data_IF_755297977816
#
_entry.id   IF_755297977816
#
_cell.length_a   1.000
_cell.length_b   1.000
_cell.length_c   1.000
_cell.angle_alpha   90.00
_cell.angle_beta   90.00
_cell.angle_gamma   90.00
#
_symmetry.space_group_name_H-M   'P 1'
#
loop_
_entity.id
_entity.type
_entity.pdbx_description
1 polymer ?
#
# COMPACT_ATOMS: atom_id res chain seq x y z
N UNK A 1 15.12 -19.93 16.98
CA UNK A 1 16.07 -19.58 16.79
C UNK A 1 15.69 -18.16 16.02
N UNK A 2 16.39 -16.73 16.10
CA UNK A 2 16.38 -16.03 15.31
C UNK A 2 17.25 -15.87 14.02
N UNK A 3 16.33 -15.31 13.20
CA UNK A 3 17.21 -14.88 11.87
C UNK A 3 18.06 -13.86 11.73
N UNK A 4 19.43 -14.38 12.29
CA UNK A 4 20.41 -12.89 12.37
C UNK A 4 20.52 -12.15 11.14
N UNK A 5 20.46 -12.51 9.82
CA UNK A 5 20.70 -11.87 8.71
C UNK A 5 19.43 -11.12 8.43
N UNK A 6 18.07 -11.31 8.95
CA UNK A 6 16.66 -10.89 8.41
C UNK A 6 16.72 -9.79 9.41
N UNK A 7 17.52 -9.74 10.49
CA UNK A 7 17.66 -8.72 11.68
C UNK A 7 18.65 -7.91 11.67
N UNK A 8 19.46 -8.20 10.93
CA UNK A 8 20.80 -7.38 10.40
C UNK A 8 20.00 -6.49 9.33
N UNK A 9 18.97 -6.84 8.58
CA UNK A 9 18.71 -6.00 7.52
C UNK A 9 17.46 -4.90 7.85
N UNK A 10 16.99 -5.21 9.37
CA UNK A 10 15.84 -4.49 9.80
C UNK A 10 15.92 -3.16 10.23
N UNK A 11 15.36 -2.35 10.43
CA UNK A 11 15.40 -0.70 10.94
C UNK A 11 15.59 -0.57 12.54
N UNK A 12 15.47 -1.67 13.23
CA UNK A 12 16.04 -1.92 14.17
C UNK A 12 17.39 -2.41 15.18
N UNK A 13 18.14 -2.79 13.60
CA UNK A 13 19.12 -3.26 13.99
C UNK A 13 20.64 -3.18 14.64
N UNK A 14 20.37 -1.74 15.32
CA UNK A 14 21.39 -0.95 16.05
C UNK A 14 20.98 -0.88 17.47
N UNK A 15 19.74 -1.61 17.93
CA UNK A 15 19.49 -1.68 19.16
C UNK A 15 19.72 -3.37 19.76
N UNK A 16 20.22 -2.70 21.08
CA UNK A 16 20.51 -4.24 21.80
C UNK A 16 19.46 -5.00 22.18
N UNK A 17 19.24 -6.05 22.72
CA UNK A 17 18.13 -7.14 22.64
C UNK A 17 17.46 -6.63 24.14
N UNK A 18 18.35 -6.08 25.03
CA UNK A 18 17.25 -5.47 26.54
C UNK A 18 17.36 -3.85 25.91
N UNK A 19 17.48 -3.33 24.69
CA UNK A 19 16.33 -1.96 24.76
C UNK A 19 15.40 -1.69 24.48
N UNK A 20 14.42 -3.49 24.02
CA UNK A 20 12.51 -3.68 23.73
C UNK A 20 12.93 -4.77 24.86
N UNK A 21 13.83 -5.76 25.43
CA UNK A 21 13.00 -6.92 26.44
C UNK A 21 13.92 -6.20 27.59
N UNK A 22 13.41 -6.93 28.75
CA UNK A 22 14.01 -7.16 30.03
C UNK A 22 15.55 -7.08 30.27
N UNK A 23 16.51 -6.24 31.08
CA UNK A 23 18.01 -6.97 31.06
C UNK A 23 17.73 -8.66 31.49
N UNK A 24 16.86 -9.28 31.97
CA UNK A 24 17.12 -10.36 32.57
C UNK A 24 17.55 -11.56 31.18
N UNK A 25 17.56 -10.86 29.94
CA UNK A 25 17.75 -11.18 28.66
C UNK A 25 19.34 -11.32 28.20
N UNK A 26 20.13 -10.64 29.36
CA UNK A 26 21.64 -10.82 29.18
C UNK A 26 22.21 -12.18 29.80
N UNK A 27 21.34 -12.89 30.33
CA UNK A 27 21.95 -14.33 31.20
C UNK A 27 21.61 -15.35 30.45
N UNK A 28 22.48 -16.03 29.55
CA UNK A 28 22.06 -17.48 29.05
C UNK A 28 22.28 -18.47 29.77
N UNK A 29 21.42 -19.70 29.82
CA UNK A 29 20.24 -19.81 29.28
C UNK A 29 19.06 -19.19 29.18
N UNK A 30 18.12 -18.04 28.29
CA UNK A 30 17.56 -17.22 28.51
C UNK A 30 15.88 -18.07 29.66
N UNK A 31 15.44 -17.25 30.57
CA UNK A 31 14.69 -17.98 31.37
C UNK A 31 13.41 -18.10 30.46
N UNK A 32 12.51 -19.04 30.54
CA UNK A 32 11.30 -19.03 29.63
C UNK A 32 9.91 -18.29 29.78
N UNK A 33 10.01 -17.82 31.33
CA UNK A 33 9.18 -17.24 31.68
C UNK A 33 9.68 -15.72 30.75
N UNK A 34 10.94 -15.36 30.22
CA UNK A 34 10.65 -13.75 29.84
C UNK A 34 9.84 -14.01 28.63
N UNK A 35 9.36 -14.75 28.04
CA UNK A 35 8.41 -14.92 26.89
C UNK A 35 6.55 -14.42 27.39
N UNK A 36 6.53 -14.28 28.21
CA UNK A 36 5.33 -13.68 28.51
C UNK A 36 5.44 -12.24 29.13
N UNK A 37 6.54 -11.84 29.44
CA UNK A 37 6.95 -10.09 29.76
C UNK A 37 5.91 -9.05 28.67
N UNK A 38 5.67 -7.94 28.94
CA UNK A 38 5.35 -7.34 28.01
C UNK A 38 6.19 -6.73 27.18
N UNK A 39 5.72 -6.57 26.05
CA UNK A 39 6.96 -5.90 24.79
C UNK A 39 6.85 -4.56 24.60
N UNK A 40 8.09 -4.26 24.88
CA UNK A 40 7.90 -2.26 24.49
C UNK A 40 6.88 -2.41 22.92
N UNK A 41 6.12 -1.30 22.91
CA UNK A 41 5.05 -0.45 22.02
C UNK A 41 5.84 -0.11 21.19
N UNK A 42 5.54 -0.23 20.20
CA UNK A 42 5.74 0.92 19.03
C UNK A 42 5.63 2.93 19.20
N UNK A 43 4.69 2.73 19.78
CA UNK A 43 4.95 3.97 20.95
C UNK A 43 5.60 4.56 22.12
N UNK A 44 6.12 3.66 22.43
CA UNK A 44 7.59 4.36 23.76
C UNK A 44 8.45 4.51 23.35
N UNK A 45 8.53 4.38 22.17
CA UNK A 45 9.51 5.02 21.14
C UNK A 45 9.22 6.09 20.20
N UNK A 46 8.24 6.05 19.20
CA UNK A 46 8.09 6.56 18.44
C UNK A 46 6.57 7.69 18.85
N UNK A 47 6.08 7.67 19.81
CA UNK A 47 5.25 8.49 20.11
C UNK A 47 5.69 9.84 21.07
N UNK A 48 5.11 11.16 20.95
CA UNK A 48 5.60 12.12 21.90
C UNK A 48 7.05 12.72 21.86
N UNK A 49 7.50 12.00 20.78
CA UNK A 49 9.34 12.11 19.88
C UNK A 49 8.92 13.05 18.71
N UNK A 50 9.69 14.62 18.98
CA UNK A 50 9.77 15.40 17.82
C UNK A 50 10.30 14.78 16.67
N UNK A 51 11.49 13.83 16.83
CA UNK A 51 12.05 13.81 16.10
C UNK A 51 11.62 12.55 14.79
N UNK A 52 10.25 11.79 16.08
CA UNK A 52 9.39 10.98 14.63
C UNK A 52 8.07 11.69 14.13
N UNK A 53 7.72 13.18 14.83
CA UNK A 53 6.50 13.45 14.32
C UNK A 53 5.88 13.69 12.90
N UNK A 54 7.30 13.85 11.71
CA UNK A 54 6.91 13.73 10.40
C UNK A 54 6.31 12.08 10.14
N UNK A 55 6.14 11.60 10.64
CA UNK A 55 6.12 10.13 10.42
C UNK A 55 4.39 10.02 11.08
N UNK A 56 3.98 10.70 11.92
CA UNK A 56 2.23 11.04 12.56
C UNK A 56 2.08 9.84 13.29
N UNK A 57 2.64 8.62 13.88
CA UNK A 57 2.22 7.65 15.11
C UNK A 57 1.67 7.72 15.45
N UNK A 58 0.76 8.08 16.17
CA UNK A 58 -0.62 9.04 16.82
C UNK A 58 -1.72 8.87 15.72
N UNK A 59 -1.56 9.52 14.80
CA UNK A 59 -2.59 9.48 13.86
C UNK A 59 -2.89 7.87 13.19
N UNK A 60 -1.65 7.49 13.00
CA UNK A 60 -1.42 6.11 12.45
C UNK A 60 -2.30 4.98 13.45
N UNK A 61 -1.98 5.21 14.89
CA UNK A 61 -2.11 4.43 15.83
C UNK A 61 -3.89 4.76 15.89
N UNK A 62 -4.55 6.13 15.45
CA UNK A 62 -6.15 6.06 15.14
C UNK A 62 -6.66 5.61 14.52
N UNK A 63 -5.96 5.19 13.10
CA UNK A 63 -6.22 4.47 11.96
C UNK A 63 -6.49 2.54 12.30
N UNK A 64 -5.50 2.40 12.84
CA UNK A 64 -5.28 0.72 13.16
C UNK A 64 -6.43 0.56 14.38
N UNK A 65 -6.46 1.68 14.90
CA UNK A 65 -8.14 1.48 16.22
C UNK A 65 -9.69 1.23 15.11
N UNK A 66 -9.36 1.84 14.05
CA UNK A 66 -10.86 2.07 13.21
C UNK A 66 -10.53 0.78 12.66
N UNK A 67 -9.40 -0.21 11.91
CA UNK A 67 -9.81 -1.23 11.09
C UNK A 67 -10.30 -2.32 12.10
N UNK A 68 -10.82 -3.03 10.61
CA UNK A 68 -11.46 -3.91 10.95
C UNK A 68 -10.50 -5.11 12.02
N UNK A 69 -9.45 -5.63 11.72
CA UNK A 69 -8.78 -6.19 12.56
C UNK A 69 -8.59 -5.54 14.33
N UNK A 70 -8.80 -4.64 14.33
CA UNK A 70 -8.75 -3.72 16.33
C UNK A 70 -10.12 -4.06 16.80
N UNK A 71 -11.02 -4.02 15.44
CA UNK A 71 -12.67 -4.04 15.84
C UNK A 71 -12.53 -5.82 15.85
N UNK A 72 -11.98 -6.63 15.38
CA UNK A 72 -12.22 -8.00 15.96
C UNK A 72 -11.25 -8.24 16.90
N UNK A 73 -10.04 -8.03 17.54
CA UNK A 73 -9.00 -8.45 18.28
C UNK A 73 -9.01 -6.92 19.88
N UNK A 74 -9.86 -6.12 19.34
CA UNK A 74 -9.39 -4.93 20.35
C UNK A 74 -7.99 -4.87 20.87
N UNK A 75 -7.55 -4.46 22.04
CA UNK A 75 -6.31 -4.33 22.08
C UNK A 75 -4.90 -5.22 21.93
N UNK A 76 -5.73 -6.56 21.54
CA UNK A 76 -4.36 -7.78 21.31
C UNK A 76 -4.16 -7.09 19.52
N UNK A 77 -4.73 -6.52 18.79
CA UNK A 77 -4.18 -6.58 17.69
C UNK A 77 -3.52 -4.65 17.39
N UNK A 78 -2.09 -5.38 17.84
CA UNK A 78 -1.12 -4.26 17.69
C UNK A 78 -0.25 -4.00 16.23
N UNK A 79 0.76 -3.15 16.17
CA UNK A 79 1.49 -2.69 14.98
C UNK A 79 2.18 -4.18 14.54
N UNK A 80 2.63 -4.67 15.94
CA UNK A 80 3.58 -5.41 15.50
C UNK A 80 3.04 -6.77 14.68
N UNK A 81 1.56 -6.75 14.82
CA UNK A 81 0.51 -8.01 13.81
C UNK A 81 1.11 -8.20 12.61
N UNK A 82 1.53 -6.95 12.31
CA UNK A 82 1.80 -6.48 10.60
C UNK A 82 3.19 -6.26 10.52
N UNK A 83 3.84 -5.56 11.60
CA UNK A 83 5.42 -5.25 11.37
C UNK A 83 5.97 -5.98 12.27
N UNK A 84 6.76 -6.40 11.90
CA UNK A 84 7.68 -7.76 13.27
C UNK A 84 9.15 -6.72 13.32
N UNK A 85 8.87 -6.35 14.89
CA UNK A 85 9.92 -5.44 15.17
C UNK A 85 11.65 -5.90 14.99
N UNK A 86 11.67 -7.20 15.01
CA UNK A 86 13.36 -7.72 14.81
C UNK A 86 13.89 -7.50 13.13
N UNK A 87 12.42 -7.32 12.12
CA UNK A 87 12.92 -7.58 10.74
C UNK A 87 12.38 -6.50 9.96
N UNK A 88 11.59 -5.90 10.30
CA UNK A 88 10.92 -4.89 9.39
C UNK A 88 11.84 -3.52 9.01
N UNK A 89 11.62 -3.70 7.76
CA UNK A 89 12.45 -2.87 7.05
C UNK A 89 11.12 -1.73 6.00
N UNK A 90 11.66 -0.31 6.08
CA UNK A 90 10.92 0.81 5.68
C UNK A 90 10.74 0.42 3.58
N UNK A 91 10.56 -0.64 3.21
CA UNK A 91 10.60 -0.58 2.17
C UNK A 91 10.18 0.06 0.89
N UNK A 92 8.95 0.59 1.38
CA UNK A 92 8.03 1.49 0.48
C UNK A 92 8.72 2.97 0.55
N UNK A 93 9.48 2.91 1.62
CA UNK A 93 10.33 4.63 1.36
C UNK A 93 11.53 4.39 0.95
N UNK A 94 12.23 3.31 0.57
CA UNK A 94 13.63 3.28 0.56
C UNK A 94 14.19 2.28 -0.72
N UNK A 95 13.27 1.75 -1.10
CA UNK A 95 13.15 1.12 -2.68
C UNK A 95 12.83 1.91 -3.64
N UNK A 96 13.29 1.81 -5.53
CA UNK A 96 12.90 2.26 -6.43
C UNK A 96 12.00 1.43 -7.06
N UNK A 97 11.93 0.16 -6.77
CA UNK A 97 11.31 -1.09 -7.15
C UNK A 97 9.89 -1.06 -6.47
N UNK A 98 8.87 -0.41 -7.56
CA UNK A 98 7.40 -0.78 -6.81
C UNK A 98 7.29 -2.14 -6.62
N UNK A 99 7.77 -3.42 -7.26
CA UNK A 99 7.62 -4.60 -7.07
C UNK A 99 7.84 -5.63 -5.76
N UNK A 100 9.10 -4.95 -5.51
CA UNK A 100 9.17 -4.89 -4.36
C UNK A 100 9.07 -4.54 -3.11
N UNK A 101 8.20 -3.01 -3.49
CA UNK A 101 7.59 -2.61 -2.55
C UNK A 101 6.05 -3.07 -2.55
N UNK A 102 5.37 -3.66 -3.39
CA UNK A 102 4.22 -4.69 -3.41
C UNK A 102 4.49 -5.85 -2.81
N UNK A 103 5.24 -6.63 -2.95
CA UNK A 103 5.77 -8.05 -2.59
C UNK A 103 6.55 -7.82 -1.56
N UNK A 104 6.40 -7.11 -0.68
CA UNK A 104 7.08 -6.83 0.72
C UNK A 104 5.89 -6.30 1.68
N UNK A 105 4.91 -5.70 1.17
CA UNK A 105 3.82 -5.16 2.02
C UNK A 105 2.94 -6.13 1.55
N UNK A 106 2.17 -6.65 0.63
CA UNK A 106 1.07 -8.41 0.85
C UNK A 106 1.77 -8.93 1.64
N UNK A 107 3.14 -9.71 1.56
CA UNK A 107 3.30 -10.97 2.55
C UNK A 107 2.98 -10.27 3.75
N UNK A 108 3.35 -9.22 4.08
CA UNK A 108 2.45 -9.18 6.22
C UNK A 108 1.52 -9.53 5.62
N UNK A 109 0.02 -8.79 5.11
CA UNK A 109 -1.08 -9.97 4.97
C UNK A 109 -1.65 -10.78 4.88
N UNK A 110 -0.24 -11.55 3.58
CA UNK A 110 -0.08 -13.37 3.48
C UNK A 110 0.54 -13.95 4.51
N UNK A 111 1.17 -13.68 5.94
CA UNK A 111 1.77 -14.10 6.48
C UNK A 111 0.17 -14.71 7.52
N UNK A 112 -0.52 -14.18 7.79
CA UNK A 112 -2.03 -14.36 7.91
C UNK A 112 -2.82 -14.80 7.10
N UNK A 113 -3.00 -14.15 6.02
CA UNK A 113 -4.35 -14.30 4.93
C UNK A 113 -3.88 -15.90 4.10
N UNK A 114 -2.80 -16.29 4.21
CA UNK A 114 -2.62 -17.35 3.45
C UNK A 114 -1.88 -18.75 3.84
N UNK A 115 -2.14 -18.39 5.82
CA UNK A 115 -2.15 -19.70 6.45
C UNK A 115 -3.79 -19.97 7.43
N UNK A 116 -3.81 -20.89 6.31
CA UNK A 116 -5.09 -21.57 7.01
C UNK A 116 -5.11 -21.65 8.70
N UNK A 117 -4.23 -22.37 9.38
CA UNK A 117 -3.80 -22.57 10.87
C UNK A 117 -3.81 -21.37 11.77
N UNK A 118 -2.63 -20.59 11.19
CA UNK A 118 -2.72 -19.01 11.80
C UNK A 118 -3.97 -17.94 11.84
N UNK A 119 -4.44 -18.30 10.75
CA UNK A 119 -6.19 -17.29 10.39
C UNK A 119 -6.91 -18.07 11.35
N UNK A 120 -7.42 -19.49 11.28
CA UNK A 120 -8.55 -19.71 11.92
C UNK A 120 -7.82 -19.52 13.61
N UNK A 121 -6.34 -19.81 13.84
CA UNK A 121 -6.20 -19.57 15.62
C UNK A 121 -6.48 -18.12 16.10
N UNK A 122 -6.55 -16.86 15.12
CA UNK A 122 -6.74 -15.85 15.06
C UNK A 122 -8.27 -15.42 14.85
N UNK A 123 -9.18 -15.76 14.14
CA UNK A 123 -10.18 -15.66 13.64
C UNK A 123 -11.39 -16.27 14.02
N UNK A 124 -11.44 -17.31 14.85
CA UNK A 124 -12.20 -18.56 15.17
C UNK A 124 -12.73 -19.65 14.20
N UNK A 125 -12.30 -19.06 12.69
CA UNK A 125 -13.11 -19.04 11.95
C UNK A 125 -12.24 -20.08 10.83
N UNK A 126 -12.49 -21.09 9.92
CA UNK A 126 -11.70 -21.03 8.48
C UNK A 126 -11.49 -20.08 7.84
N UNK A 127 -10.46 -19.95 7.29
CA UNK A 127 -9.95 -18.80 6.17
C UNK A 127 -10.44 -19.29 5.40
N UNK A 128 -11.28 -18.75 4.19
CA UNK A 128 -11.53 -18.74 2.60
C UNK A 128 -10.29 -18.23 1.88
N UNK A 129 -10.23 -19.61 0.83
CA UNK A 129 -9.29 -19.18 -0.18
C UNK A 129 -9.22 -17.97 -1.20
N UNK A 130 -7.79 -17.40 -0.83
CA UNK A 130 -7.77 -15.96 -1.69
C UNK A 130 -8.55 -15.46 -2.63
N UNK A 131 -8.20 -16.68 -3.64
CA UNK A 131 -8.90 -16.56 -4.94
C UNK A 131 -10.12 -16.76 -4.94
N UNK A 132 -11.00 -17.34 -4.07
CA UNK A 132 -11.97 -17.64 -3.96
C UNK A 132 -12.95 -16.03 -3.73
N UNK A 133 -12.70 -15.65 -2.64
CA UNK A 133 -13.07 -13.99 -1.84
C UNK A 133 -12.60 -12.92 -2.74
N UNK A 134 -11.56 -13.12 -3.86
CA UNK A 134 -11.12 -12.23 -5.40
C UNK A 134 -12.21 -12.35 -6.39
N UNK A 135 -12.85 -13.18 -6.39
CA UNK A 135 -13.45 -14.11 -7.82
C UNK A 135 -13.98 -12.64 -8.69
N UNK A 136 -14.37 -11.37 -8.15
CA UNK A 136 -14.65 -10.67 -9.21
C UNK A 136 -13.21 -10.09 -9.55
N UNK A 137 -12.40 -9.94 -9.03
CA UNK A 137 -10.94 -9.46 -9.49
C UNK A 137 -10.78 -9.98 -10.80
N UNK A 138 -10.79 -9.21 -12.32
CA UNK A 138 -9.94 -9.85 -13.75
C UNK A 138 -8.45 -9.85 -13.46
N UNK A 139 -8.36 -10.81 -14.11
CA UNK A 139 -6.56 -11.20 -13.84
C UNK A 139 -5.35 -11.47 -12.21
N UNK A 140 -6.59 -11.74 -11.39
CA UNK A 140 -6.20 -11.93 -9.94
C UNK A 140 -4.51 -12.00 -9.89
N UNK A 141 -3.74 -13.05 -10.60
CA UNK A 141 -2.63 -12.87 -9.60
C UNK A 141 -1.68 -12.26 -10.57
N UNK A 142 -2.10 -11.25 -11.59
CA UNK A 142 -1.06 -10.08 -12.06
C UNK A 142 -1.58 -8.54 -10.95
N UNK A 143 -2.88 -8.82 -10.51
CA UNK A 143 -3.17 -7.82 -9.30
C UNK A 143 -2.41 -8.01 -8.05
N UNK A 144 -2.34 -9.59 -7.64
CA UNK A 144 -1.66 -9.66 -6.35
C UNK A 144 -0.28 -9.49 -6.57
N UNK A 145 0.22 -9.38 -7.64
CA UNK A 145 1.63 -9.23 -8.30
C UNK A 145 2.41 -7.65 -8.38
N UNK A 146 1.71 -6.38 -8.58
CA UNK A 146 1.51 -5.39 -8.68
C UNK A 146 0.98 -4.73 -8.35
N UNK A 147 -0.27 -4.89 -7.55
CA UNK A 147 -0.73 -4.12 -6.39
C UNK A 147 -1.05 -4.06 -4.83
N UNK A 148 -0.68 -3.58 -3.73
CA UNK A 148 -0.75 -4.45 -2.85
C UNK A 148 -2.25 -4.58 -2.20
N UNK A 149 -2.58 -5.34 -1.11
CA UNK A 149 -3.78 -5.48 -0.75
C UNK A 149 -4.29 -4.26 -0.18
N UNK A 150 -3.71 -3.20 0.17
CA UNK A 150 -3.85 -2.13 0.99
C UNK A 150 -4.66 -1.21 -0.07
N UNK A 151 -3.88 -1.13 -1.65
CA UNK A 151 -4.97 -0.25 -2.55
C UNK A 151 -6.24 -0.80 -2.39
N UNK A 152 -6.63 -1.95 -2.22
CA UNK A 152 -8.05 -1.97 -2.35
C UNK A 152 -8.74 -1.90 -0.88
N UNK A 153 -7.77 -2.13 -0.08
CA UNK A 153 -8.66 -2.41 1.15
C UNK A 153 -8.36 -1.16 2.21
N UNK A 154 -8.21 0.08 1.41
CA UNK A 154 -7.40 0.85 2.72
C UNK A 154 -8.31 2.26 1.92
N UNK A 155 -8.74 3.54 2.46
CA UNK A 155 -8.85 4.84 2.04
C UNK A 155 -7.64 5.75 1.53
N UNK A 156 -7.42 6.36 0.67
CA UNK A 156 -6.33 7.23 0.17
C UNK A 156 -6.47 8.67 1.03
N UNK A 157 -5.44 8.75 2.11
CA UNK A 157 -5.86 10.04 2.80
C UNK A 157 -4.47 11.23 2.54
N UNK A 158 -4.41 12.23 2.79
CA UNK A 158 -3.38 12.81 2.18
C UNK A 158 -2.57 13.05 3.49
N UNK A 159 -3.11 13.17 4.99
CA UNK A 159 -2.35 13.76 5.54
C UNK A 159 -1.36 12.27 6.13
N UNK A 160 -1.22 10.79 5.53
CA UNK A 160 -0.56 9.70 6.46
C UNK A 160 0.10 9.39 4.59
N UNK A 161 1.45 9.02 4.53
CA UNK A 161 2.20 8.21 3.56
C UNK A 161 1.00 6.83 3.27
N UNK A 162 0.53 6.28 4.08
CA UNK A 162 0.21 5.00 3.81
C UNK A 162 -1.11 4.98 5.11
N UNK A 163 -2.22 4.65 4.69
CA UNK A 163 -3.55 4.49 5.80
C UNK A 163 -3.73 3.11 6.43
N UNK A 164 -3.42 3.18 7.55
CA UNK A 164 -3.67 2.07 8.58
C UNK A 164 -4.64 1.84 8.93
N UNK A 165 -6.01 2.12 8.63
CA UNK A 165 -7.48 1.92 8.46
C UNK A 165 -7.98 1.01 7.45
N UNK A 166 -7.68 -0.48 7.71
CA UNK A 166 -7.74 -1.38 7.20
C UNK A 166 -9.48 -1.91 6.72
N UNK A 167 -10.05 -1.51 5.92
CA UNK A 167 -11.58 -2.73 5.79
C UNK A 167 -11.90 -3.32 5.60
N UNK A 168 -13.05 -3.76 5.46
CA UNK A 168 -13.57 -5.26 5.34
C UNK A 168 -13.65 -5.35 3.72
N UNK A 169 -13.67 -6.77 3.28
CA UNK A 169 -14.16 -7.15 1.80
C UNK A 169 -15.46 -6.58 1.33
N UNK A 170 -16.21 -5.72 2.15
CA UNK A 170 -17.97 -5.03 1.41
C UNK A 170 -17.41 -3.42 1.64
N UNK A 171 -16.57 -3.07 2.04
CA UNK A 171 -15.81 -1.67 2.10
C UNK A 171 -14.53 -1.54 0.85
N UNK A 172 -14.40 -3.09 0.63
CA UNK A 172 -13.19 -2.71 -0.80
C UNK A 172 -13.22 -2.15 -1.96
N UNK A 173 -12.30 -1.48 -2.08
CA UNK A 173 -12.50 -0.46 -3.71
C UNK A 173 -12.58 -2.16 -4.56
N UNK A 174 -13.91 -2.07 -5.50
CA UNK A 174 -14.28 -2.71 -6.71
C UNK A 174 -14.16 -1.88 -7.81
N UNK A 175 -14.45 -0.78 -8.22
CA UNK A 175 -14.70 -0.33 -9.46
C UNK A 175 -13.52 -0.18 -10.08
N UNK A 176 -13.06 -0.94 -11.30
CA UNK A 176 -11.77 -0.46 -11.85
C UNK A 176 -11.21 0.71 -12.44
N UNK A 177 -12.58 1.58 -12.60
CA UNK A 177 -11.98 2.90 -12.98
C UNK A 177 -11.17 4.01 -12.13
N UNK A 178 -11.31 3.74 -10.85
CA UNK A 178 -10.54 3.77 -9.12
C UNK A 178 -9.12 4.20 -9.80
N UNK A 179 -8.62 2.64 -10.45
CA UNK A 179 -7.14 2.50 -10.81
C UNK A 179 -6.88 2.73 -11.90
N UNK A 180 -7.29 2.50 -12.75
CA UNK A 180 -7.54 2.81 -14.05
C UNK A 180 -8.14 3.90 -15.03
N UNK A 181 -8.25 4.99 -14.56
CA UNK A 181 -8.20 6.21 -14.80
C UNK A 181 -7.02 7.14 -14.84
N UNK A 182 -7.21 8.17 -15.28
CA UNK A 182 -6.28 9.30 -15.61
C UNK A 182 -5.69 9.95 -14.34
N UNK A 183 -6.74 10.05 -13.51
CA UNK A 183 -6.46 10.56 -11.72
C UNK A 183 -6.53 8.89 -10.99
N UNK A 184 -5.66 8.17 -11.06
CA UNK A 184 -6.24 7.09 -10.68
C UNK A 184 -5.56 7.04 -9.31
N UNK A 185 -6.44 6.82 -8.31
CA UNK A 185 -5.63 6.53 -6.35
C UNK A 185 -4.37 5.96 -6.23
N UNK A 186 -3.54 5.48 -7.38
CA UNK A 186 -2.65 4.12 -7.25
C UNK A 186 -1.52 5.29 -7.10
N UNK A 187 -1.51 6.76 -8.23
CA UNK A 187 -1.17 8.38 -7.82
C UNK A 187 -0.73 8.98 -6.29
N UNK A 188 -1.77 8.82 -5.64
CA UNK A 188 -1.94 9.02 -4.17
C UNK A 188 -1.97 7.99 -3.32
N UNK A 189 -1.48 6.91 -3.48
CA UNK A 189 -1.23 5.58 -2.53
C UNK A 189 0.17 4.96 -2.98
N UNK A 190 0.25 4.07 -3.60
CA UNK A 190 1.15 2.87 -4.40
C UNK A 190 2.83 3.84 -4.50
N UNK A 191 2.83 4.66 -5.70
CA UNK A 191 3.05 5.83 -6.53
C UNK A 191 3.58 7.03 -5.67
N UNK A 192 2.89 7.19 -4.67
CA UNK A 192 3.09 8.71 -3.79
C UNK A 192 4.56 9.15 -3.25
N UNK A 193 5.48 7.81 -2.88
CA UNK A 193 6.60 8.49 -2.65
C UNK A 193 7.69 8.84 -4.27
N UNK A 194 7.51 8.01 -4.95
CA UNK A 194 8.04 8.42 -6.55
C UNK A 194 7.81 9.17 -7.42
N UNK A 195 6.32 10.15 -6.72
CA UNK A 195 5.68 11.32 -7.29
C UNK A 195 6.83 12.79 -6.56
N UNK A 196 6.60 12.41 -5.29
CA UNK A 196 7.03 13.09 -4.15
C UNK A 196 8.72 13.28 -4.74
N UNK A 197 9.25 12.06 -4.65
CA UNK A 197 11.09 12.56 -5.48
C UNK A 197 10.93 13.25 -6.41
N UNK A 198 10.48 12.78 -7.35
CA UNK A 198 10.71 13.17 -8.70
C UNK A 198 9.97 14.80 -8.65
N UNK A 199 9.01 15.33 -8.30
CA UNK A 199 9.16 16.62 -8.25
C UNK A 199 9.68 17.36 -7.25
N UNK A 200 11.03 16.78 -6.45
CA UNK A 200 11.92 17.25 -5.16
C UNK A 200 13.09 17.31 -6.09
N UNK A 201 13.65 16.54 -7.32
CA UNK A 201 14.35 16.37 -7.70
C UNK A 201 14.92 17.16 -9.39
N UNK A 202 13.66 17.55 -10.27
CA UNK A 202 13.15 18.20 -10.99
C UNK A 202 12.29 19.16 -11.23
N UNK A 203 12.92 20.20 -11.14
CA UNK A 203 11.73 21.51 -11.08
C UNK A 203 11.25 21.27 -12.87
N UNK A 204 9.85 21.15 -12.62
CA UNK A 204 8.97 22.22 -13.65
C UNK A 204 8.69 21.12 -15.20
N UNK A 205 10.22 20.62 -15.60
CA UNK A 205 9.77 20.31 -17.15
C UNK A 205 9.93 19.16 -17.71
N UNK A 206 10.20 17.74 -17.19
CA UNK A 206 10.36 16.54 -17.21
C UNK A 206 9.64 15.69 -17.37
N UNK A 207 8.21 15.99 -17.10
CA UNK A 207 7.09 15.08 -17.52
C UNK A 207 6.74 14.14 -18.52
N UNK A 208 7.35 12.98 -18.88
CA UNK A 208 5.75 11.95 -19.61
C UNK A 208 6.88 10.81 -19.66
N UNK A 209 8.57 10.39 -19.86
CA UNK A 209 9.31 9.33 -20.18
C UNK A 209 9.70 7.89 -19.15
N UNK A 210 9.25 7.65 -17.76
CA UNK A 210 9.62 6.94 -17.21
C UNK A 210 8.71 5.94 -17.14
N UNK A 211 9.50 4.76 -17.18
CA UNK A 211 8.56 3.96 -18.34
C UNK A 211 8.05 2.58 -17.06
N UNK A 212 8.01 2.95 -15.89
CA UNK A 212 8.02 2.09 -14.76
C UNK A 212 6.38 1.66 -13.80
N UNK A 213 5.34 2.96 -14.23
CA UNK A 213 4.03 2.60 -14.04
C UNK A 213 3.04 2.68 -15.16
N UNK A 214 3.46 1.51 -16.06
CA UNK A 214 2.25 2.09 -17.23
C UNK A 214 0.91 1.00 -16.36
N UNK A 215 -0.26 1.64 -16.05
CA UNK A 215 -1.81 1.24 -15.84
C UNK A 215 -2.29 1.38 -17.11
N UNK A 216 -2.77 0.83 -17.66
CA UNK A 216 -4.08 0.82 -18.66
C UNK A 216 -5.17 1.77 -18.53
N UNK A 217 -5.28 2.77 -19.23
CA UNK A 217 -5.89 3.65 -19.12
C UNK A 217 -5.43 5.45 -18.27
N UNK A 218 -4.40 5.10 -17.73
CA UNK A 218 -3.83 6.02 -16.35
C UNK A 218 -3.08 7.90 -17.57
N UNK A 219 -2.32 6.25 -18.65
CA UNK A 219 -1.57 7.38 -19.43
C UNK A 219 -2.18 7.26 -21.10
N UNK A 220 -2.65 8.49 -20.84
CA UNK A 220 -3.80 9.28 -21.74
C UNK A 220 -2.56 10.08 -22.90
N UNK A 221 -2.35 9.73 -24.19
CA UNK A 221 -1.13 10.55 -24.49
C UNK A 221 -1.63 12.02 -24.95
N UNK A 222 -1.19 13.36 -24.25
CA UNK A 222 -1.72 14.04 -25.08
C UNK A 222 -1.39 14.95 -26.34
N UNK A 223 -0.65 14.14 -26.96
CA UNK A 223 -0.57 14.07 -28.69
C UNK A 223 -1.79 12.92 -28.89
N UNK A 224 -1.99 12.36 -28.52
CA UNK A 224 -3.08 11.13 -29.26
C UNK A 224 -4.60 11.65 -29.25
N UNK A 225 -4.24 12.43 -27.75
CA UNK A 225 -5.89 13.02 -27.24
C UNK A 225 -6.10 14.28 -28.56
N UNK A 226 -5.51 15.14 -28.58
CA UNK A 226 -4.53 16.45 -29.55
C UNK A 226 -5.47 15.92 -30.79
N UNK A 227 -4.92 14.87 -31.79
CA UNK A 227 -5.12 14.20 -32.57
C UNK A 227 -6.84 13.29 -32.90
N UNK A 228 -7.10 12.96 -31.92
CA UNK A 228 -8.42 12.59 -32.13
C UNK A 228 -9.02 13.90 -31.96
N UNK A 229 -9.25 14.74 -31.13
CA UNK A 229 -10.30 16.02 -31.17
C UNK A 229 -10.20 16.65 -32.74
N UNK A 230 -8.82 16.62 -33.15
CA UNK A 230 -8.91 17.14 -34.58
C UNK A 230 -9.35 16.49 -35.33
N UNK A 231 -8.96 15.10 -35.41
CA UNK A 231 -10.11 14.20 -36.56
C UNK A 231 -11.40 14.35 -36.34
N UNK A 232 -12.39 14.15 -34.75
CA UNK A 232 -13.53 14.45 -34.89
C UNK A 232 -14.01 15.71 -35.28
N UNK A 233 -13.40 16.54 -34.92
CA UNK A 233 -13.52 18.27 -35.58
C UNK A 233 -13.58 18.39 -37.13
N UNK A 234 -12.69 17.87 -38.14
CA UNK A 234 -12.22 17.67 -39.29
C UNK A 234 -13.57 16.71 -39.72
N UNK A 235 -13.73 15.74 -39.30
CA UNK A 235 -14.80 14.63 -39.78
C UNK A 235 -16.23 15.70 -39.53
N UNK A 236 -16.75 16.04 -38.42
CA UNK A 236 -17.49 16.78 -38.41
C UNK A 236 -17.78 17.65 -39.16
N UNK A 237 -17.02 19.08 -39.62
CA UNK A 237 -16.87 19.78 -40.80
C UNK A 237 -17.29 19.50 -41.49
N UNK A 238 -16.61 18.25 -42.05
CA UNK A 238 -17.02 17.40 -43.75
C UNK A 238 -18.54 16.99 -43.80
N UNK A 239 -19.05 16.93 -42.65
CA UNK A 239 -20.24 16.46 -42.59
C UNK A 239 -21.42 17.68 -42.71
N UNK A 240 -20.79 18.85 -41.95
CA UNK A 240 -21.44 20.42 -41.94
C UNK A 240 -21.46 20.00 -43.60
N UNK A 241 -20.33 20.75 -44.35
CA UNK A 241 -19.91 21.73 -45.67
C UNK A 241 -20.55 20.46 -46.40
N UNK A 242 -20.38 19.40 -46.62
CA UNK A 242 -21.34 18.08 -47.08
C UNK A 242 -22.89 18.36 -46.99
N UNK A 243 -23.62 18.81 -46.30
CA UNK A 243 -24.85 19.09 -45.73
C UNK A 243 -25.82 20.38 -46.33
N UNK A 244 -24.50 21.39 -46.10
CA UNK A 244 -24.41 22.87 -46.48
C UNK A 244 -24.58 22.74 -48.48
N UNK A 245 -23.64 22.31 -48.73
CA UNK A 245 -23.50 21.53 -50.34
C UNK A 245 -25.27 21.18 -50.84
N UNK A 246 -25.29 19.94 -50.18
CA UNK A 246 -26.59 19.60 -50.63
C UNK A 246 -27.99 20.36 -50.94
N UNK A 247 -27.79 21.34 -49.52
CA UNK A 247 -29.39 22.19 -49.27
C UNK A 247 -29.02 23.47 -50.42
N UNK A 248 -27.58 23.91 -50.63
CA UNK A 248 -28.10 25.04 -51.64
C UNK A 248 -27.66 24.62 -52.92
N UNK A 249 -27.61 23.88 -53.46
CA UNK A 249 -27.56 22.66 -54.85
C UNK A 249 -28.80 22.16 -55.09
N UNK A 250 -29.68 21.82 -54.14
CA UNK A 250 -30.88 22.10 -54.16
C UNK A 250 -32.12 23.32 -54.70
#
# INVERSE_FOLDING_TARGET
ILDTVAISAGVHKSFDCTDCHSAEYEAYPHQANLKLEPLSSCLDCHGGDESYAKYKFEEIQAEVEKSVHHKAYGEDFSCSKCHNQHTYAATARNSDNVLEIVDYSNKMCLSCHNDMKKYKLVSGHNNPELVEVHDWLPNQALHFQHVRCIECHTEVVDSLMVSHNIVGKEQAVKKCVECHSADSRLKASLYKYENLQKRSENGGLGNVLTNSSYVIGTHQSPFLKLLSIIIFLATLGGVIIHSIFRILKK
#
